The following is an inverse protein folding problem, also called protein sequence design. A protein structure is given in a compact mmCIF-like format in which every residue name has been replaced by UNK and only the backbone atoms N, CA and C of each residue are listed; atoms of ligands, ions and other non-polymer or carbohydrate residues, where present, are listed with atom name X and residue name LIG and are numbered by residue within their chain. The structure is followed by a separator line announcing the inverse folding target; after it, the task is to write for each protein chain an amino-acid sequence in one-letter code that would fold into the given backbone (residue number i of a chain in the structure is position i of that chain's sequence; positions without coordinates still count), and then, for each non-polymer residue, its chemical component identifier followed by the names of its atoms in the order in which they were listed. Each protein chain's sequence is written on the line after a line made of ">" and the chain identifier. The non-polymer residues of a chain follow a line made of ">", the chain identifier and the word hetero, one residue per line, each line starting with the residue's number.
data_IF_524194657193
#
_entry.id   IF_524194657193
#
_cell.length_a   1.000
_cell.length_b   1.000
_cell.length_c   1.000
_cell.angle_alpha   90.00
_cell.angle_beta   90.00
_cell.angle_gamma   90.00
#
_symmetry.space_group_name_H-M   'P 1'
#
loop_
_entity.id
_entity.type
_entity.pdbx_description
1 polymer ?
#
# COMPACT_ATOMS: atom_id res chain seq x y z
N UNK A 1 1.60 2.41 25.39
CA UNK A 1 0.52 1.83 24.50
C UNK A 1 -0.29 2.44 23.54
N UNK A 2 -0.31 3.97 23.54
CA UNK A 2 -0.81 4.69 22.15
C UNK A 2 -0.05 4.71 20.91
N UNK A 3 1.32 5.12 21.35
CA UNK A 3 2.11 5.07 20.40
C UNK A 3 2.14 3.64 19.33
N UNK A 4 1.83 2.12 20.07
CA UNK A 4 2.06 1.18 19.26
C UNK A 4 0.97 1.07 18.71
N UNK A 5 -0.12 1.27 19.04
CA UNK A 5 -1.15 1.07 18.51
C UNK A 5 -1.61 2.16 16.74
N UNK A 6 -0.53 3.34 16.88
CA UNK A 6 -0.55 4.03 16.26
C UNK A 6 0.17 3.47 15.36
N UNK A 7 1.57 3.18 15.60
CA UNK A 7 2.20 2.04 14.33
C UNK A 7 1.35 0.59 14.02
N UNK A 8 0.50 0.31 14.73
CA UNK A 8 -0.24 -1.03 13.77
C UNK A 8 -1.03 -0.42 13.01
N UNK A 9 -1.70 0.96 13.62
CA UNK A 9 -2.75 1.51 12.42
C UNK A 9 -1.92 2.15 11.71
N UNK A 10 -1.17 2.78 11.59
CA UNK A 10 -0.17 3.56 10.02
C UNK A 10 0.46 1.88 9.54
N UNK A 11 0.94 1.04 10.09
CA UNK A 11 1.65 -0.43 9.52
C UNK A 11 0.21 -0.71 8.88
N UNK A 12 -1.00 -1.01 9.09
CA UNK A 12 -2.11 -1.19 8.29
C UNK A 12 -2.88 -0.51 7.14
N UNK A 13 -2.57 1.24 7.24
CA UNK A 13 -3.08 1.94 6.33
C UNK A 13 -1.93 2.31 5.89
N UNK A 14 -0.68 2.64 6.03
CA UNK A 14 0.84 3.15 5.21
C UNK A 14 2.03 1.93 5.22
N UNK A 15 1.61 0.61 5.51
CA UNK A 15 2.89 -0.46 5.45
C UNK A 15 2.70 -0.32 4.12
N UNK A 16 3.92 -1.10 3.82
CA UNK A 16 4.44 -1.09 2.02
C UNK A 16 3.56 -1.86 1.45
N UNK A 17 2.99 -1.80 0.27
CA UNK A 17 2.46 -2.05 -0.74
C UNK A 17 2.32 -3.94 -0.95
N UNK A 18 3.73 -4.12 -0.44
CA UNK A 18 3.72 -6.17 -0.31
C UNK A 18 3.64 -6.86 0.92
N UNK A 19 2.85 -6.29 1.69
CA UNK A 19 2.95 -6.37 3.19
C UNK A 19 4.14 -6.64 4.02
N UNK A 20 3.63 -6.02 5.07
CA UNK A 20 4.96 -5.89 6.14
C UNK A 20 4.68 -7.05 7.21
N UNK A 21 5.67 -7.59 8.18
CA UNK A 21 5.86 -8.77 8.68
C UNK A 21 5.18 -8.01 10.02
N UNK A 22 3.83 -8.67 10.68
CA UNK A 22 3.49 -8.39 11.78
C UNK A 22 4.40 -8.85 12.77
N UNK A 23 5.14 -10.18 12.54
CA UNK A 23 5.72 -10.71 13.13
C UNK A 23 6.95 -9.70 14.01
N UNK A 24 7.77 -8.75 13.54
CA UNK A 24 8.42 -7.59 14.06
C UNK A 24 8.17 -6.67 14.55
N UNK A 25 6.56 -6.11 14.10
CA UNK A 25 5.76 -5.25 15.04
C UNK A 25 5.64 -6.16 16.47
N UNK A 26 4.85 -6.89 16.77
CA UNK A 26 4.34 -7.46 17.62
C UNK A 26 5.24 -8.25 18.36
N UNK A 27 6.33 -8.68 18.16
CA UNK A 27 7.99 -9.25 18.94
C UNK A 27 8.52 -8.18 19.21
N UNK A 28 8.51 -7.27 18.44
CA UNK A 28 9.98 -6.04 19.19
C UNK A 28 8.96 -5.26 20.38
N UNK A 29 10.14 -5.61 21.42
CA UNK A 29 9.46 -5.06 23.34
C UNK A 29 9.01 -3.18 22.80
N UNK A 30 8.21 -2.72 23.53
CA UNK A 30 7.77 -1.58 23.21
C UNK A 30 8.70 -0.26 24.00
N UNK A 31 9.84 -1.16 24.94
CA UNK A 31 10.60 -0.03 25.44
C UNK A 31 12.25 0.05 24.62
N UNK A 32 12.37 -1.15 23.99
CA UNK A 32 13.70 -1.66 22.80
C UNK A 32 14.03 -0.51 22.58
N UNK A 33 14.43 0.93 22.86
CA UNK A 33 15.42 1.58 22.19
C UNK A 33 16.57 0.64 21.53
N UNK A 34 16.28 -0.23 20.14
CA UNK A 34 17.37 -0.55 19.54
C UNK A 34 18.68 0.82 19.17
N UNK A 35 19.74 0.44 19.43
CA UNK A 35 20.52 1.48 19.07
C UNK A 35 20.56 1.18 16.98
N UNK A 36 20.81 2.12 16.15
CA UNK A 36 20.30 2.00 15.11
C UNK A 36 21.52 1.20 14.47
N UNK A 37 20.83 -0.14 13.77
CA UNK A 37 21.89 -0.77 13.04
C UNK A 37 22.39 -0.13 11.90
N UNK A 38 23.90 -0.46 11.62
CA UNK A 38 24.77 -0.15 10.66
C UNK A 38 23.71 -0.51 9.33
N UNK A 39 23.64 0.68 8.40
CA UNK A 39 23.04 0.55 7.09
C UNK A 39 23.22 -0.83 6.35
N UNK A 40 24.04 -1.06 6.28
CA UNK A 40 24.51 -2.67 5.65
C UNK A 40 23.42 -3.72 5.99
N UNK A 41 23.53 -3.89 7.82
CA UNK A 41 22.84 -4.90 8.55
C UNK A 41 21.17 -4.72 8.10
N UNK A 42 20.92 -3.09 8.18
CA UNK A 42 19.41 -2.95 7.94
C UNK A 42 18.81 -3.05 6.49
N UNK A 43 19.89 -3.35 5.19
CA UNK A 43 19.36 -4.01 4.13
C UNK A 43 19.02 -5.71 4.28
N UNK A 44 20.03 -6.01 5.12
CA UNK A 44 19.84 -7.80 4.68
C UNK A 44 18.82 -8.13 5.57
N UNK A 45 18.48 -7.10 6.59
CA UNK A 45 16.74 -7.96 7.41
C UNK A 45 16.05 -7.10 6.79
N UNK A 46 16.12 -6.72 5.63
CA UNK A 46 14.29 -6.52 4.90
C UNK A 46 13.53 -7.38 4.91
N UNK A 47 12.42 -7.90 5.18
CA UNK A 47 12.21 -9.13 4.93
C UNK A 47 11.79 -9.44 3.30
N UNK A 48 12.37 -10.10 3.13
CA UNK A 48 12.03 -10.36 1.55
C UNK A 48 10.52 -10.75 0.91
N UNK A 49 9.60 -9.93 0.06
CA UNK A 49 8.47 -10.16 0.04
C UNK A 49 8.18 -11.55 -0.15
N UNK A 50 6.58 -11.93 0.49
CA UNK A 50 6.12 -13.11 0.59
C UNK A 50 5.72 -13.60 -1.13
N UNK A 51 6.01 -14.85 -2.09
CA UNK A 51 5.73 -15.62 -3.08
C UNK A 51 4.57 -15.25 -3.25
N UNK A 52 4.05 -14.98 -4.69
CA UNK A 52 2.54 -14.79 -5.31
C UNK A 52 1.52 -15.97 -4.73
N UNK A 53 2.08 -17.49 -4.48
CA UNK A 53 1.42 -18.11 -4.48
C UNK A 53 1.30 -18.71 -2.37
N UNK A 54 2.34 -17.70 -1.70
CA UNK A 54 1.50 -17.62 -0.34
C UNK A 54 0.13 -16.84 -0.17
N UNK A 55 0.03 -15.55 -1.35
CA UNK A 55 -1.51 -15.10 -1.30
C UNK A 55 -2.25 -16.14 -2.08
N UNK A 56 -2.38 -16.73 -2.81
CA UNK A 56 -3.00 -17.80 -3.79
C UNK A 56 -3.57 -18.70 -2.68
N UNK A 57 -2.78 -19.63 -1.79
CA UNK A 57 -2.86 -19.99 -0.45
C UNK A 57 -4.13 -19.26 0.38
N UNK A 58 -3.80 -18.19 0.99
CA UNK A 58 -4.38 -18.18 1.72
C UNK A 58 -5.92 -17.38 0.89
N UNK A 59 -6.01 -17.02 -0.22
CA UNK A 59 -7.17 -16.70 -0.43
C UNK A 59 -8.17 -17.77 -0.70
N UNK A 60 -7.51 -19.45 -1.18
CA UNK A 60 -8.20 -20.51 -1.79
C UNK A 60 -8.47 -20.81 0.06
N UNK A 61 -7.80 -20.30 1.22
CA UNK A 61 -8.97 -21.06 2.41
C UNK A 61 -9.52 -20.04 3.40
N UNK A 62 -10.17 -19.08 2.36
CA UNK A 62 -11.46 -18.69 3.08
C UNK A 62 -12.56 -19.23 2.25
N UNK A 63 -12.62 -20.12 1.65
CA UNK A 63 -13.76 -20.67 1.27
C UNK A 63 -14.81 -20.05 1.00
N UNK A 64 -14.30 -18.39 -0.41
CA UNK A 64 -15.49 -17.82 -0.59
C UNK A 64 -16.25 -18.49 -1.18
N UNK A 65 -18.01 -18.61 -1.28
CA UNK A 65 -18.92 -19.03 -2.21
C UNK A 65 -18.77 -18.24 -3.44
N UNK A 66 -19.35 -18.65 -4.75
CA UNK A 66 -19.83 -17.79 -5.96
C UNK A 66 -19.69 -16.44 -5.70
N UNK A 67 -20.63 -15.97 -5.26
CA UNK A 67 -21.40 -14.28 -4.76
C UNK A 67 -20.42 -13.83 -3.96
N UNK A 68 -19.75 -14.56 -3.06
CA UNK A 68 -19.01 -13.36 -2.34
C UNK A 68 -17.70 -13.45 -3.01
N UNK A 69 -17.18 -14.01 -4.20
CA UNK A 69 -16.11 -14.05 -5.08
C UNK A 69 -16.25 -12.96 -5.90
N UNK A 70 -17.09 -13.05 -6.54
CA UNK A 70 -17.54 -12.37 -7.62
C UNK A 70 -17.38 -10.69 -7.18
N UNK A 71 -18.30 -10.75 -5.45
CA UNK A 71 -17.99 -8.98 -5.26
C UNK A 71 -16.76 -8.78 -4.59
N UNK A 72 -15.85 -9.42 -3.95
CA UNK A 72 -14.58 -9.10 -4.07
C UNK A 72 -14.00 -8.64 -5.06
N UNK A 73 -13.72 -9.16 -6.47
CA UNK A 73 -13.28 -9.51 -7.54
C UNK A 73 -13.24 -8.21 -8.05
N UNK A 74 -15.24 -7.24 -7.93
CA UNK A 74 -15.45 -6.27 -8.31
C UNK A 74 -14.98 -5.46 -7.91
N UNK A 75 -15.01 -5.16 -6.56
CA UNK A 75 -14.61 -4.28 -4.90
C UNK A 75 -12.93 -3.93 -5.31
N UNK A 76 -12.62 -5.26 -6.03
CA UNK A 76 -10.85 -5.35 -5.82
C UNK A 76 -10.80 -4.54 -7.50
N UNK A 77 -11.30 -4.46 -8.24
CA UNK A 77 -10.81 -3.98 -9.69
C UNK A 77 -11.51 -2.51 -9.66
N UNK A 78 -12.21 -1.89 -8.57
CA UNK A 78 -12.73 -0.80 -8.99
C UNK A 78 -11.50 -0.10 -8.02
N UNK A 79 -11.40 -0.69 -6.42
CA UNK A 79 -9.80 -0.48 -5.94
C UNK A 79 -9.00 0.11 -6.84
N UNK A 80 -8.61 -0.77 -7.37
CA UNK A 80 -6.90 -0.78 -8.45
C UNK A 80 -7.49 0.15 -8.97
N UNK A 81 -8.29 0.44 -10.00
CA UNK A 81 -8.74 1.64 -10.89
C UNK A 81 -8.47 2.68 -10.15
N UNK A 82 -9.32 2.70 -9.13
CA UNK A 82 -9.14 4.07 -8.29
C UNK A 82 -7.60 4.64 -7.93
N UNK A 83 -7.03 3.92 -6.85
CA UNK A 83 -5.48 4.24 -6.46
C UNK A 83 -4.91 4.15 -7.51
N UNK A 84 -4.45 3.54 -8.84
CA UNK A 84 -4.14 3.94 -9.84
C UNK A 84 -3.86 5.62 -10.44
N UNK A 85 -5.46 6.31 -10.47
CA UNK A 85 -5.16 7.11 -10.72
C UNK A 85 -5.19 8.36 -9.50
N UNK A 86 -5.23 7.90 -8.16
CA UNK A 86 -4.77 8.37 -7.00
C UNK A 86 -3.23 8.49 -6.97
N UNK A 87 -2.77 7.50 -7.24
CA UNK A 87 -1.21 7.49 -6.76
C UNK A 87 -0.24 8.18 -7.96
N UNK A 88 -0.94 7.97 -9.53
CA UNK A 88 -0.13 9.34 -10.58
C UNK A 88 -0.44 10.79 -10.14
N UNK A 89 -1.72 10.94 -9.49
CA UNK A 89 -1.88 12.33 -9.01
C UNK A 89 -1.06 12.71 -8.14
N UNK A 90 -0.87 11.94 -7.18
CA UNK A 90 0.21 12.35 -5.97
C UNK A 90 1.77 11.92 -6.47
N UNK A 91 2.16 11.11 -7.31
CA UNK A 91 3.34 11.33 -7.91
C UNK A 91 3.70 13.11 -8.44
N UNK A 92 2.89 12.72 -9.66
CA UNK A 92 2.66 13.96 -9.97
C UNK A 92 2.58 15.64 -8.93
N UNK A 93 2.05 15.36 -7.92
CA UNK A 93 1.91 16.38 -7.08
C UNK A 93 3.21 16.61 -6.26
N UNK A 94 3.75 15.46 -5.74
CA UNK A 94 5.46 15.31 -5.67
C UNK A 94 6.10 15.89 -6.23
N UNK A 95 6.56 15.73 -7.70
CA UNK A 95 6.87 15.83 -8.47
C UNK A 95 6.88 17.89 -8.55
N UNK A 96 5.89 18.09 -8.80
CA UNK A 96 6.03 19.64 -8.54
C UNK A 96 6.31 19.99 -7.61
N UNK A 97 5.42 19.88 -6.25
CA UNK A 97 6.78 20.18 -5.44
C UNK A 97 8.21 20.51 -5.16
N UNK A 98 8.77 19.21 -5.32
CA UNK A 98 10.16 19.37 -5.69
C UNK A 98 10.49 20.30 -6.45
N UNK A 99 9.69 20.84 -7.72
CA UNK A 99 10.18 21.52 -8.82
C UNK A 99 9.85 23.22 -8.44
N UNK A 100 8.79 23.12 -7.44
CA UNK A 100 8.60 24.59 -6.80
C UNK A 100 9.54 24.80 -5.35
N UNK A 101 10.36 24.54 -4.78
CA UNK A 101 11.35 24.50 -3.58
C UNK A 101 11.41 25.68 -3.53
N UNK A 102 11.86 26.68 -4.26
CA UNK A 102 12.10 28.05 -4.42
C UNK A 102 11.24 29.26 -4.38
N UNK A 103 9.49 28.64 -4.88
CA UNK A 103 8.87 29.55 -4.58
C UNK A 103 8.18 29.29 -2.95
N UNK A 104 8.56 29.47 -2.51
CA UNK A 104 7.49 29.52 -1.02
C UNK A 104 6.02 29.43 -1.13
N UNK A 105 5.52 30.31 -1.75
CA UNK A 105 4.20 30.35 -1.96
C UNK A 105 3.58 29.46 -3.03
N UNK A 106 4.13 29.27 -4.06
CA UNK A 106 3.76 28.08 -4.71
C UNK A 106 3.75 26.62 -4.61
N UNK A 107 4.74 26.56 -3.81
CA UNK A 107 5.63 25.11 -3.37
C UNK A 107 4.12 25.19 -1.72
N UNK A 108 3.67 26.00 -1.46
CA UNK A 108 2.93 25.69 0.04
C UNK A 108 1.57 24.86 -0.50
N UNK A 109 1.48 25.89 -1.73
CA UNK A 109 -0.25 25.73 -2.07
C UNK A 109 -0.53 24.13 -3.13
N UNK A 110 1.12 23.84 -3.76
CA UNK A 110 1.64 22.35 -4.27
C UNK A 110 1.08 21.28 -2.97
N UNK A 111 2.25 21.75 -1.73
CA UNK A 111 1.52 20.59 -0.57
C UNK A 111 0.24 20.39 -0.13
N UNK A 112 -0.51 21.63 -0.56
CA UNK A 112 -2.21 21.86 0.28
C UNK A 112 -2.87 20.85 -0.80
N UNK A 113 -2.28 20.63 -1.94
CA UNK A 113 -3.12 19.96 -3.06
C UNK A 113 -2.52 18.52 -2.79
N UNK A 114 -0.77 17.91 -2.54
CA UNK A 114 -0.85 17.24 -2.12
C UNK A 114 -1.59 16.44 -1.18
N UNK A 115 -1.64 17.14 0.14
CA UNK A 115 -2.49 16.97 1.47
C UNK A 115 -3.99 16.54 0.87
N UNK A 116 -4.22 16.85 0.49
CA UNK A 116 -5.74 16.85 -0.12
C UNK A 116 -5.91 15.23 -1.13
N UNK A 117 -4.81 14.89 -1.80
CA UNK A 117 -5.05 13.37 -2.65
C UNK A 117 -4.22 12.55 -1.57
N UNK A 118 -3.35 12.89 -0.66
CA UNK A 118 -2.91 11.47 0.61
C UNK A 118 -3.97 11.46 1.12
N UNK A 119 -5.25 12.65 1.77
CA UNK A 119 -6.21 12.29 2.48
C UNK A 119 -7.36 11.54 1.52
N UNK A 120 -7.34 11.82 0.11
CA UNK A 120 -8.14 10.70 -0.59
C UNK A 120 -7.66 9.31 -0.72
N UNK A 121 -6.17 9.57 -0.86
CA UNK A 121 -6.20 7.87 -0.88
C UNK A 121 -5.94 7.21 0.64
N UNK A 122 -6.43 7.83 1.50
CA UNK A 122 -6.42 6.94 2.84
C UNK A 122 -7.42 6.61 3.37
N UNK A 123 -8.42 7.90 2.66
CA UNK A 123 -10.27 6.81 2.76
C UNK A 123 -10.34 6.09 1.52
N UNK A 124 -9.88 6.14 0.62
CA UNK A 124 -10.52 5.26 -0.78
C UNK A 124 -9.82 4.13 0.42
N UNK A 125 -8.74 3.57 0.60
CA UNK A 125 -7.76 2.19 1.66
C UNK A 125 -8.74 2.07 2.27
N UNK A 126 -9.51 3.06 3.41
CA UNK A 126 -9.91 2.58 4.63
C UNK A 126 -11.47 2.03 3.76
N UNK A 127 -12.42 3.22 2.99
CA UNK A 127 -13.90 2.44 2.72
C UNK A 127 -13.96 1.10 2.05
N UNK A 128 -12.66 0.96 1.07
CA UNK A 128 -12.41 -0.76 0.60
C UNK A 128 -12.27 -1.60 1.59
N UNK A 129 -11.16 -1.62 2.26
CA UNK A 129 -10.93 -2.50 3.12
C UNK A 129 -12.47 -2.70 4.57
N UNK A 130 -13.15 -1.93 4.61
CA UNK A 130 -14.41 -1.97 5.28
C UNK A 130 -15.92 -2.84 4.52
N UNK A 131 -15.43 -2.21 3.48
CA UNK A 131 -16.27 -3.13 2.55
C UNK A 131 -15.87 -4.26 2.33
N UNK A 132 -14.65 -4.92 1.99
CA UNK A 132 -13.76 -6.14 2.42
C UNK A 132 -14.42 -6.96 3.39
N UNK A 133 -13.90 -6.45 4.63
CA UNK A 133 -13.91 -6.99 5.84
C UNK A 133 -15.13 -7.35 6.81
N UNK A 134 -15.91 -5.97 6.24
CA UNK A 134 -16.95 -5.94 7.12
C UNK A 134 -18.43 -6.32 6.39
N UNK A 135 -18.33 -6.31 5.52
CA UNK A 135 -19.10 -6.50 4.31
C UNK A 135 -19.65 -7.90 3.75
N UNK A 136 -18.24 -7.87 2.80
CA UNK A 136 -18.10 -9.27 2.25
C UNK A 136 -17.61 -10.51 2.78
N UNK A 137 -16.23 -10.42 3.80
CA UNK A 137 -16.14 -11.79 4.65
C UNK A 137 -16.77 -11.73 5.83
N UNK A 138 -16.87 -12.61 6.50
CA UNK A 138 -17.52 -13.39 7.79
C UNK A 138 -16.02 -12.84 8.52
N UNK A 139 -16.50 -12.79 9.65
CA UNK A 139 -15.62 -12.87 10.75
C UNK A 139 -14.21 -13.76 11.27
N UNK A 140 -15.09 -14.93 10.64
CA UNK A 140 -14.26 -15.95 10.43
C UNK A 140 -13.28 -16.56 9.77
N UNK A 141 -14.08 -16.04 8.46
CA UNK A 141 -13.01 -16.11 7.02
C UNK A 141 -11.72 -15.09 7.22
N UNK A 142 -12.40 -13.72 7.83
CA UNK A 142 -11.21 -12.56 8.21
C UNK A 142 -9.93 -13.63 9.06
N UNK A 143 -10.44 -14.15 10.02
CA UNK A 143 -9.81 -14.98 10.61
C UNK A 143 -8.73 -15.97 10.58
N UNK A 144 -8.90 -16.47 9.55
CA UNK A 144 -8.56 -17.67 8.24
C UNK A 144 -7.58 -17.06 7.84
N UNK A 145 -8.30 -15.94 6.98
CA UNK A 145 -7.05 -14.92 5.86
C UNK A 145 -5.64 -14.66 6.97
N UNK A 146 -5.89 -13.89 8.12
CA UNK A 146 -5.18 -13.83 9.12
C UNK A 146 -4.13 -14.76 9.24
N UNK A 147 -4.16 -15.74 9.70
CA UNK A 147 -3.97 -16.72 10.26
C UNK A 147 -2.96 -17.72 8.74
N UNK A 148 -3.66 -17.78 7.56
CA UNK A 148 -2.94 -17.81 6.67
C UNK A 148 -1.68 -17.09 5.98
N UNK A 149 -2.36 -15.80 6.50
CA UNK A 149 -0.72 -14.96 5.87
C UNK A 149 0.07 -14.90 6.59
N UNK A 150 -0.20 -15.65 7.73
CA UNK A 150 1.39 -15.15 9.11
C UNK A 150 2.70 -15.65 8.32
N UNK A 151 3.48 -14.73 8.36
CA UNK A 151 4.06 -13.72 9.51
C UNK A 151 3.20 -12.38 8.70
N UNK A 152 2.92 -12.10 7.43
CA UNK A 152 2.73 -11.35 7.35
C UNK A 152 1.16 -10.67 7.33
N UNK A 153 1.20 -9.66 7.65
CA UNK A 153 -0.09 -8.75 7.33
C UNK A 153 -0.88 -8.86 5.67
N UNK A 154 -1.98 -9.84 5.76
CA UNK A 154 -3.11 -9.18 4.64
C UNK A 154 -3.02 -7.77 4.10
N UNK A 155 -2.56 -7.14 2.84
CA UNK A 155 -2.88 -6.05 2.24
C UNK A 155 -3.91 -5.85 1.13
N UNK A 156 -5.13 -4.81 0.95
CA UNK A 156 -5.63 -5.13 0.10
C UNK A 156 -4.76 -5.60 -1.57
N UNK A 157 -3.83 -4.85 -1.46
CA UNK A 157 -2.53 -5.58 -2.95
C UNK A 157 -2.33 -6.92 -2.72
N UNK A 158 -2.03 -7.19 -1.50
CA UNK A 158 -1.78 -8.94 -1.76
C UNK A 158 -2.87 -10.02 -1.47
N UNK A 159 -4.38 -9.64 -1.31
CA UNK A 159 -5.17 -10.03 -1.49
C UNK A 159 -5.60 -9.85 -2.93
N UNK A 160 -5.45 -8.91 -3.93
CA UNK A 160 -5.41 -8.73 -5.40
C UNK A 160 -4.75 -9.62 -6.04
N UNK A 161 -2.99 -10.04 -5.44
CA UNK A 161 -2.21 -11.03 -6.01
C UNK A 161 -2.78 -12.08 -6.02
N UNK A 162 -3.65 -12.69 -4.47
CA UNK A 162 -3.76 -13.95 -4.53
C UNK A 162 -5.13 -14.18 -5.89
N UNK A 163 -6.09 -13.43 -5.76
CA UNK A 163 -7.58 -13.12 -6.32
C UNK A 163 -6.75 -13.49 -7.97
N UNK A 164 -5.34 -12.50 -8.68
CA UNK A 164 -4.88 -13.00 -9.84
C UNK A 164 -4.41 -14.46 -10.00
N UNK A 165 -3.79 -14.51 -9.08
CA UNK A 165 -3.63 -16.10 -9.37
C UNK A 165 -4.44 -17.38 -9.33
N UNK A 166 -5.56 -16.93 -8.74
CA UNK A 166 -6.69 -17.84 -9.03
C UNK A 166 -7.00 -17.75 -10.25
N UNK A 167 -6.96 -16.68 -10.85
CA UNK A 167 -7.81 -15.87 -12.12
C UNK A 167 -8.88 -15.75 -12.10
N UNK A 168 -9.45 -15.15 -11.07
CA UNK A 168 -10.69 -14.79 -10.63
C UNK A 168 -10.67 -12.77 -10.84
N UNK A 169 -9.20 -12.33 -10.91
CA UNK A 169 -9.14 -10.95 -11.48
C UNK A 169 -8.54 -10.99 -12.59
N UNK A 170 -8.47 -10.06 -13.18
CA UNK A 170 -7.77 -9.70 -14.48
C UNK A 170 -6.35 -9.11 -14.07
N UNK A 171 -4.96 -9.74 -14.61
CA UNK A 171 -3.95 -9.02 -14.47
C UNK A 171 -3.87 -7.88 -15.33
N UNK A 172 -4.29 -6.36 -14.96
CA UNK A 172 -3.58 -5.36 -15.45
C UNK A 172 -2.40 -5.16 -15.26
N UNK A 173 -1.50 -5.17 -16.14
CA UNK A 173 -0.04 -4.83 -16.10
C UNK A 173 -0.40 -3.92 -14.97
N UNK A 174 0.59 -3.30 -13.98
CA UNK A 174 1.09 -2.29 -13.21
C UNK A 174 1.51 -1.54 -14.33
N UNK A 175 1.48 -0.37 -14.31
CA UNK A 175 2.08 0.58 -15.06
C UNK A 175 3.21 0.60 -14.49
N UNK A 176 4.40 0.08 -14.89
CA UNK A 176 5.96 0.13 -13.94
C UNK A 176 5.93 1.52 -13.96
N UNK A 177 6.07 1.59 -12.38
CA UNK A 177 6.51 3.09 -12.24
C UNK A 177 7.64 3.80 -12.98
N UNK A 178 6.85 4.77 -13.69
CA UNK A 178 7.42 5.73 -14.97
C UNK A 178 9.17 5.72 -14.99
N UNK A 179 10.19 4.44 -15.03
CA UNK A 179 11.28 4.85 -15.05
C UNK A 179 11.97 6.12 -15.27
N UNK A 180 12.27 6.72 -14.03
CA UNK A 180 12.10 7.78 -14.54
C UNK A 180 12.42 8.98 -15.86
N UNK A 181 11.66 9.99 -16.20
CA UNK A 181 12.12 10.23 -17.61
C UNK A 181 12.01 11.27 -17.06
N UNK A 182 13.86 11.53 -16.67
CA UNK A 182 14.50 12.54 -16.07
C UNK A 182 15.02 13.55 -17.71
N UNK A 183 13.46 13.60 -17.98
CA UNK A 183 13.87 14.92 -19.02
C UNK A 183 14.69 16.23 -18.94
N UNK A 184 15.76 16.23 -18.71
CA UNK A 184 16.91 17.18 -18.81
C UNK A 184 15.85 18.70 -18.45
N UNK A 185 15.20 19.39 -17.36
CA UNK A 185 14.94 20.05 -17.33
C UNK A 185 16.10 21.35 -18.35
N UNK A 186 15.93 21.76 -19.26
CA UNK A 186 16.95 22.76 -19.52
C UNK A 186 17.30 23.93 -19.04
N UNK A 187 18.53 24.25 -18.84
CA UNK A 187 18.61 24.87 -18.19
C UNK A 187 18.66 26.45 -18.28
N UNK A 188 18.07 27.55 -17.34
CA UNK A 188 17.68 28.72 -17.52
C UNK A 188 18.46 29.37 -18.59
N UNK A 189 17.84 29.91 -19.78
CA UNK A 189 19.00 30.77 -20.37
C UNK A 189 19.07 32.48 -19.79
N UNK A 190 19.78 32.92 -19.48
CA UNK A 190 20.58 33.85 -18.79
C UNK A 190 19.40 35.34 -19.12
N UNK A 191 18.72 35.77 -18.88
CA UNK A 191 18.43 37.35 -19.41
C UNK A 191 20.01 38.05 -19.84
N UNK A 192 19.72 38.86 -20.42
CA UNK A 192 20.80 39.49 -20.91
C UNK A 192 20.23 41.23 -20.85
#
# INVERSE_FOLDING_TARGET
>A
MRAALLQFGNLMVLGPERGAPLSGAILTPLDAESPPLPAQQQQQQQPQPPPAAHWRWAIESLGLDPRQRALAATLLSMWRARMAALTRAREALAARCAALAADAAAHEAALSDLGCVQASYILNITVFLLALYGTILTAQQHARLSAAAWPWAPSLQSICIGFQELGWLERTPVAAPAAGAGAAVPAPTPAR
#
